data_IF_803048124854
#
_entry.id   IF_803048124854
#
_cell.length_a   1.000
_cell.length_b   1.000
_cell.length_c   1.000
_cell.angle_alpha   90.00
_cell.angle_beta   90.00
_cell.angle_gamma   90.00
#
_symmetry.space_group_name_H-M   'P 1'
#
loop_
_entity.id
_entity.type
_entity.pdbx_description
1 polymer ?
#
# COMPACT_ATOMS: atom_id res chain seq x y z
N UNK A 1 10.19 43.89 39.36
CA UNK A 1 11.03 42.88 38.92
C UNK A 1 10.20 42.09 37.73
N UNK A 2 9.84 41.76 36.65
CA UNK A 2 9.00 40.69 36.18
C UNK A 2 9.62 39.66 35.82
N UNK A 3 9.43 38.72 36.70
CA UNK A 3 10.59 37.11 35.73
C UNK A 3 9.16 36.62 35.04
N UNK A 4 9.79 36.96 33.76
CA UNK A 4 8.80 35.98 32.46
C UNK A 4 8.99 34.96 33.03
N UNK A 5 8.13 33.62 32.69
CA UNK A 5 8.55 32.18 32.66
C UNK A 5 9.22 31.96 31.94
N UNK A 6 10.13 31.00 31.73
CA UNK A 6 10.87 30.47 30.84
C UNK A 6 10.26 29.84 30.23
N UNK A 7 9.71 29.26 29.09
CA UNK A 7 9.32 28.18 28.70
C UNK A 7 10.00 26.79 28.44
N UNK A 8 9.83 26.01 29.13
CA UNK A 8 11.05 24.81 28.93
C UNK A 8 10.84 24.32 26.86
N UNK A 9 12.24 23.54 27.32
CA UNK A 9 12.36 23.20 25.39
C UNK A 9 11.19 22.16 25.41
N UNK A 10 10.58 22.26 23.84
CA UNK A 10 9.41 21.92 23.29
C UNK A 10 9.45 20.59 23.46
N UNK A 11 8.74 20.39 24.61
CA UNK A 11 8.17 18.36 24.30
C UNK A 11 8.53 17.89 23.17
N UNK A 12 9.69 17.24 22.71
CA UNK A 12 9.67 17.08 21.11
C UNK A 12 8.95 15.96 21.13
N UNK A 13 8.04 15.96 20.01
CA UNK A 13 6.79 14.42 20.08
C UNK A 13 8.13 13.38 19.05
N UNK A 14 7.28 12.40 19.28
CA UNK A 14 7.96 10.78 18.83
C UNK A 14 7.30 10.76 17.70
N UNK A 15 8.31 10.46 16.18
CA UNK A 15 7.23 10.32 15.36
C UNK A 15 7.38 8.34 15.08
N UNK A 16 6.59 7.82 14.95
CA UNK A 16 6.50 6.20 15.05
C UNK A 16 6.78 6.01 13.61
N UNK A 17 7.43 4.80 13.12
CA UNK A 17 7.74 3.66 12.24
C UNK A 17 7.12 2.45 11.67
N UNK A 18 7.07 2.11 12.89
CA UNK A 18 6.49 0.61 13.07
C UNK A 18 6.57 0.26 14.92
N UNK A 19 5.60 -1.20 14.99
CA UNK A 19 5.94 -1.81 15.99
C UNK A 19 6.44 -2.79 15.62
N UNK A 20 6.94 -3.65 16.11
CA UNK A 20 7.84 -4.54 16.51
C UNK A 20 7.95 -5.92 17.55
N UNK A 21 7.82 -7.19 17.26
CA UNK A 21 8.09 -8.34 18.44
C UNK A 21 9.03 -8.18 19.24
N UNK A 22 9.82 -7.40 19.75
CA UNK A 22 11.07 -6.70 20.98
C UNK A 22 10.92 -7.00 22.04
N UNK A 23 11.24 -7.60 23.07
CA UNK A 23 11.88 -7.21 24.40
C UNK A 23 12.48 -6.46 25.04
N UNK A 24 13.19 -5.59 24.41
CA UNK A 24 13.99 -4.72 24.97
C UNK A 24 14.61 -3.18 23.58
N UNK A 25 14.72 -2.36 24.68
CA UNK A 25 15.08 -1.27 23.95
C UNK A 25 16.24 -1.17 23.28
N UNK A 26 16.55 -0.69 21.65
CA UNK A 26 17.80 -0.58 21.18
C UNK A 26 17.72 0.39 20.23
N UNK A 27 18.74 0.39 19.67
CA UNK A 27 19.30 1.32 18.25
C UNK A 27 19.02 0.84 16.89
N UNK A 28 18.77 1.86 16.34
CA UNK A 28 19.20 0.90 14.85
C UNK A 28 19.94 1.98 14.07
N UNK A 29 21.07 1.75 13.39
CA UNK A 29 21.65 1.89 12.48
C UNK A 29 20.84 2.50 10.95
N UNK A 30 20.33 3.38 11.34
CA UNK A 30 19.32 4.13 10.15
C UNK A 30 18.83 6.05 10.68
N UNK A 31 19.21 6.23 9.51
CA UNK A 31 18.81 7.97 9.77
C UNK A 31 17.46 7.91 9.11
N UNK A 32 16.09 9.02 10.95
CA UNK A 32 14.83 8.95 10.61
C UNK A 32 14.46 10.03 9.86
N UNK A 33 13.27 10.68 10.03
CA UNK A 33 13.14 11.84 9.72
C UNK A 33 13.85 13.08 10.18
N UNK A 34 14.41 13.81 9.13
CA UNK A 34 15.39 14.96 9.42
C UNK A 34 16.43 14.78 10.15
N UNK A 35 16.99 13.41 9.86
CA UNK A 35 17.58 12.82 9.95
C UNK A 35 18.26 12.55 11.80
N UNK A 36 17.22 12.28 12.23
CA UNK A 36 17.11 11.82 13.92
C UNK A 36 17.54 10.56 13.89
N UNK A 37 18.11 10.21 15.12
CA UNK A 37 18.32 8.76 15.50
C UNK A 37 17.49 8.04 15.45
N UNK A 38 17.04 6.34 15.40
CA UNK A 38 16.33 5.80 15.15
C UNK A 38 16.36 4.80 16.88
N UNK A 39 15.42 4.67 17.10
CA UNK A 39 15.88 3.37 18.22
C UNK A 39 14.05 2.80 18.68
N UNK A 40 14.14 1.37 19.06
CA UNK A 40 13.10 0.41 19.55
C UNK A 40 12.84 1.34 21.05
N UNK A 41 11.29 1.10 21.55
CA UNK A 41 10.95 1.52 22.54
C UNK A 41 10.25 0.21 23.42
N UNK A 42 10.22 -0.10 24.25
CA UNK A 42 9.81 -1.58 24.21
C UNK A 42 9.07 -1.56 25.42
N UNK A 43 8.07 -2.17 25.47
CA UNK A 43 7.29 -2.67 27.09
C UNK A 43 7.37 -4.09 27.46
N UNK A 44 8.12 -4.77 26.74
CA UNK A 44 8.75 -6.40 27.42
C UNK A 44 8.04 -7.13 26.50
N UNK A 45 7.63 -6.74 25.32
CA UNK A 45 7.10 -7.88 24.62
C UNK A 45 6.81 -7.15 23.50
N UNK A 46 6.77 -5.89 23.36
CA UNK A 46 6.33 -5.62 22.12
C UNK A 46 7.38 -3.97 22.11
N UNK A 47 7.92 -3.32 20.73
CA UNK A 47 8.50 -1.95 20.67
C UNK A 47 7.76 -1.46 19.49
N UNK A 48 7.62 -0.17 20.17
CA UNK A 48 7.81 1.11 19.12
C UNK A 48 8.61 1.45 18.41
N UNK A 49 9.00 1.37 17.20
CA UNK A 49 10.01 1.58 16.17
C UNK A 49 10.01 3.55 16.26
N UNK A 50 10.43 4.32 17.18
CA UNK A 50 10.69 6.05 16.83
C UNK A 50 11.97 6.31 16.48
N UNK A 51 11.87 7.72 16.39
CA UNK A 51 12.76 8.87 16.31
C UNK A 51 11.96 9.81 17.10
N UNK A 52 13.02 11.32 17.35
CA UNK A 52 12.54 12.59 17.69
C UNK A 52 12.11 13.32 16.52
N UNK A 53 11.28 13.96 17.09
CA UNK A 53 10.36 15.11 16.28
C UNK A 53 10.10 16.40 16.59
N UNK A 54 10.34 17.20 16.48
CA UNK A 54 9.79 18.38 17.05
C UNK A 54 8.59 19.06 16.38
N UNK A 55 8.14 18.55 15.18
CA UNK A 55 7.29 18.99 14.62
C UNK A 55 5.96 18.37 15.29
N UNK A 56 4.69 18.61 15.36
CA UNK A 56 3.60 18.26 15.45
C UNK A 56 2.89 17.44 14.62
N UNK A 57 3.04 18.06 13.18
CA UNK A 57 2.86 17.81 11.75
C UNK A 57 3.76 17.69 10.84
N UNK A 58 3.55 16.48 9.72
CA UNK A 58 4.80 16.31 9.35
C UNK A 58 4.14 16.53 7.33
N UNK A 59 4.47 17.39 6.57
CA UNK A 59 4.01 17.14 5.30
C UNK A 59 4.49 15.60 4.62
N UNK A 60 4.39 15.08 3.31
CA UNK A 60 4.34 14.42 2.99
C UNK A 60 6.03 14.61 1.58
N UNK A 61 6.88 15.32 1.90
CA UNK A 61 7.75 15.62 1.62
C UNK A 61 8.95 14.45 0.52
N UNK A 62 9.17 14.22 -0.34
CA UNK A 62 10.03 13.37 -0.44
C UNK A 62 10.89 12.54 -0.10
N UNK A 63 11.45 13.63 1.09
CA UNK A 63 12.84 13.31 1.92
C UNK A 63 12.23 12.40 2.94
N UNK A 64 10.88 13.32 3.45
CA UNK A 64 10.50 12.41 4.64
C UNK A 64 9.68 11.41 4.22
N UNK A 65 9.46 11.06 3.13
CA UNK A 65 8.50 9.37 2.79
C UNK A 65 10.08 9.16 2.54
N UNK A 66 11.27 9.41 1.73
CA UNK A 66 12.19 8.52 1.42
C UNK A 66 12.81 7.74 2.84
N UNK A 67 12.88 8.96 4.08
CA UNK A 67 13.50 8.60 4.93
C UNK A 67 12.44 7.35 5.91
N UNK A 68 11.13 8.04 5.89
CA UNK A 68 10.01 6.41 6.72
C UNK A 68 10.54 5.50 6.14
N UNK A 69 10.13 5.44 4.22
CA UNK A 69 10.44 4.24 3.87
C UNK A 69 12.20 3.33 4.36
N UNK A 70 13.24 3.81 4.45
CA UNK A 70 14.31 3.60 4.55
C UNK A 70 14.63 2.85 5.84
N UNK A 71 14.04 3.80 6.96
CA UNK A 71 13.46 3.21 8.08
C UNK A 71 13.45 1.88 8.11
N UNK A 72 11.71 1.81 7.23
CA UNK A 72 10.88 0.43 7.20
C UNK A 72 11.78 -0.56 6.45
N UNK A 73 12.50 -0.38 5.66
CA UNK A 73 12.96 -1.39 4.76
C UNK A 73 14.36 -2.20 5.69
N UNK A 74 14.72 -1.28 6.36
CA UNK A 74 15.98 -1.29 7.16
C UNK A 74 15.67 -2.61 8.51
N UNK A 75 14.21 -2.35 9.03
CA UNK A 75 13.80 -3.01 9.94
C UNK A 75 13.27 -4.21 9.10
N UNK A 76 12.70 -4.32 8.19
CA UNK A 76 11.81 -5.56 7.45
C UNK A 76 13.39 -6.63 7.31
N UNK A 77 14.63 -6.34 7.26
CA UNK A 77 15.66 -7.10 7.20
C UNK A 77 16.28 -7.89 8.42
N UNK A 78 15.58 -7.59 9.44
CA UNK A 78 15.81 -7.86 11.18
C UNK A 78 14.49 -8.65 11.41
N UNK A 79 13.54 -7.71 11.21
CA UNK A 79 12.35 -9.05 11.90
C UNK A 79 11.20 -8.73 11.15
N UNK A 80 9.93 -9.12 11.78
CA UNK A 80 8.77 -8.73 10.57
C UNK A 80 7.81 -7.72 11.43
N UNK A 81 7.63 -6.54 11.10
CA UNK A 81 7.26 -5.13 11.32
C UNK A 81 5.97 -4.77 11.16
N UNK A 82 5.07 -4.29 11.83
CA UNK A 82 4.07 -3.83 11.63
C UNK A 82 3.94 -2.11 11.13
N UNK A 83 3.80 -2.07 10.09
CA UNK A 83 4.09 -0.16 9.72
C UNK A 83 3.45 1.17 9.99
N UNK A 84 3.61 1.90 10.39
CA UNK A 84 3.03 2.83 10.52
C UNK A 84 2.54 3.86 10.01
N UNK A 85 0.97 4.30 9.79
CA UNK A 85 1.31 5.03 8.36
C UNK A 85 2.22 6.20 8.89
N UNK A 86 2.49 6.99 7.63
CA UNK A 86 3.28 8.24 7.47
C UNK A 86 2.98 9.13 7.77
N UNK A 87 3.01 10.36 8.77
CA UNK A 87 3.27 11.38 9.71
C UNK A 87 2.52 11.22 10.93
N UNK A 88 2.64 9.57 11.56
CA UNK A 88 1.97 9.34 13.15
C UNK A 88 3.28 9.83 13.99
N UNK A 89 2.86 10.74 14.91
CA UNK A 89 3.71 11.28 15.82
C UNK A 89 2.75 11.31 17.30
N UNK A 90 3.16 10.66 18.24
CA UNK A 90 3.30 10.39 19.62
C UNK A 90 3.68 12.05 20.40
N UNK A 91 2.60 12.54 21.33
CA UNK A 91 3.05 14.28 22.11
C UNK A 91 4.55 13.78 22.47
N UNK A 92 5.00 12.42 23.29
CA UNK A 92 6.24 11.58 23.88
C UNK A 92 6.44 10.93 24.25
N UNK A 93 7.12 10.33 25.06
CA UNK A 93 7.86 8.90 25.36
C UNK A 93 6.47 8.26 26.05
N UNK A 94 6.08 8.88 27.26
CA UNK A 94 4.62 8.55 28.05
C UNK A 94 3.51 7.97 27.31
N UNK A 95 3.20 8.56 26.23
CA UNK A 95 2.05 8.66 24.77
C UNK A 95 2.60 7.09 24.57
N UNK A 96 3.97 7.30 23.76
CA UNK A 96 4.01 6.28 23.20
C UNK A 96 4.07 4.70 24.27
N UNK A 97 4.35 4.55 25.34
CA UNK A 97 4.30 3.38 26.09
C UNK A 97 2.86 3.21 26.40
N UNK A 98 1.95 3.89 26.62
CA UNK A 98 0.86 3.68 26.92
C UNK A 98 0.16 2.87 25.66
N UNK A 99 0.08 4.02 23.99
CA UNK A 99 -0.26 3.26 23.13
C UNK A 99 0.07 1.64 22.76
N UNK A 100 2.07 0.99 23.37
CA UNK A 100 1.65 0.03 23.14
C UNK A 100 1.09 -1.21 24.20
N UNK A 101 0.80 -0.34 25.12
CA UNK A 101 0.21 -1.02 26.49
C UNK A 101 -1.56 -1.73 26.29
N UNK A 102 -2.05 -0.35 25.50
CA UNK A 102 -3.63 -0.97 25.47
C UNK A 102 -3.98 -1.16 24.27
N UNK A 103 -2.45 -1.47 23.48
CA UNK A 103 -3.04 -2.58 21.92
C UNK A 103 -1.73 -3.28 22.34
N UNK A 104 -1.38 -3.88 23.05
CA UNK A 104 -0.48 -4.84 23.09
C UNK A 104 -0.80 -6.00 22.10
N UNK A 105 -2.10 -6.69 22.98
CA UNK A 105 -2.49 -8.13 22.42
C UNK A 105 -3.32 -7.42 20.73
N UNK A 106 -3.57 -6.41 20.20
CA UNK A 106 -3.95 -6.49 19.29
C UNK A 106 -2.31 -6.18 17.91
N UNK A 107 -1.39 -5.62 18.66
CA UNK A 107 0.13 -5.70 17.89
C UNK A 107 0.80 -7.58 17.67
N UNK A 108 0.70 -8.03 18.90
CA UNK A 108 0.49 -9.35 18.66
C UNK A 108 0.02 -10.41 17.92
N UNK A 109 -1.38 -10.20 18.05
CA UNK A 109 -2.07 -11.22 16.83
C UNK A 109 -2.18 -10.38 15.59
N UNK A 110 -1.83 -9.25 15.44
CA UNK A 110 -1.42 -8.72 14.13
C UNK A 110 0.21 -8.71 13.58
N UNK A 111 1.45 -9.46 13.97
CA UNK A 111 2.49 -9.27 14.30
C UNK A 111 2.48 -11.16 13.77
N UNK A 112 1.79 -11.91 14.63
CA UNK A 112 1.84 -13.25 14.21
C UNK A 112 1.39 -13.14 12.48
N UNK A 113 -0.02 -12.25 12.21
CA UNK A 113 -0.63 -12.66 11.25
C UNK A 113 0.44 -12.89 9.96
N UNK A 114 1.33 -11.34 9.89
CA UNK A 114 2.46 -10.75 9.13
C UNK A 114 3.73 -11.76 9.11
N UNK A 115 3.75 -12.49 9.96
CA UNK A 115 4.76 -13.41 10.85
C UNK A 115 5.65 -13.46 9.05
N UNK A 116 6.98 -13.56 8.92
CA UNK A 116 8.10 -14.25 8.13
C UNK A 116 7.12 -13.66 6.46
N UNK A 117 6.26 -12.36 5.88
CA UNK A 117 5.77 -12.46 4.76
C UNK A 117 6.07 -10.58 5.10
N UNK A 118 5.97 -10.72 3.89
CA UNK A 118 6.11 -9.25 2.63
C UNK A 118 4.95 -8.84 1.85
N UNK A 119 4.70 -7.53 1.70
CA UNK A 119 3.84 -7.04 0.44
C UNK A 119 4.74 -6.98 -0.79
N UNK A 120 4.29 -7.72 -1.88
CA UNK A 120 4.10 -6.58 -3.18
C UNK A 120 3.40 -6.78 -3.80
N UNK A 121 3.22 -5.64 -4.56
CA UNK A 121 2.19 -5.24 -5.37
C UNK A 121 2.85 -5.45 -7.06
N UNK A 122 1.34 -5.89 -7.42
CA UNK A 122 1.25 -6.06 -8.71
C UNK A 122 0.52 -5.60 -9.79
N UNK A 123 1.17 -4.52 -10.54
CA UNK A 123 0.17 -3.80 -11.49
C UNK A 123 0.00 -4.34 -12.84
N UNK A 124 -1.49 -4.35 -13.69
CA UNK A 124 -1.61 -4.76 -14.84
C UNK A 124 -1.85 -3.68 -15.97
N UNK A 125 -1.49 -3.29 -16.73
CA UNK A 125 -1.91 -2.23 -17.67
C UNK A 125 -2.67 -2.78 -19.20
N UNK A 126 -3.69 -2.23 -19.82
CA UNK A 126 -3.65 -2.24 -20.96
C UNK A 126 -2.58 -1.23 -21.64
N UNK A 127 -1.22 -2.39 -22.07
CA UNK A 127 -0.18 -1.30 -23.28
C UNK A 127 -0.71 -0.75 -24.63
N UNK A 128 -1.75 0.26 -24.64
CA UNK A 128 -1.79 0.00 -25.95
C UNK A 128 -2.24 1.79 -26.30
N UNK A 129 -1.91 2.20 -27.36
CA UNK A 129 -2.23 3.77 -27.57
C UNK A 129 -3.35 4.26 -27.47
N UNK A 130 -4.39 3.87 -27.65
CA UNK A 130 -5.62 3.97 -27.57
C UNK A 130 -6.85 3.45 -26.69
N UNK A 131 -7.16 2.90 -26.17
CA UNK A 131 -8.05 2.02 -25.27
C UNK A 131 -9.26 1.84 -25.83
N UNK A 132 -9.98 2.73 -26.29
CA UNK A 132 -11.40 2.74 -27.13
C UNK A 132 -10.94 2.22 -28.28
N UNK A 133 -10.01 2.70 -29.15
CA UNK A 133 -9.85 1.85 -30.34
C UNK A 133 -9.48 0.43 -30.64
N UNK A 134 -8.84 0.15 -29.31
CA UNK A 134 -8.30 -1.31 -28.83
C UNK A 134 -9.63 -1.74 -28.43
N UNK A 135 -10.51 -1.46 -28.02
CA UNK A 135 -12.04 -2.61 -27.40
C UNK A 135 -12.92 -2.02 -28.62
N UNK A 136 -12.99 -1.14 -29.13
CA UNK A 136 -13.41 -1.34 -30.41
C UNK A 136 -13.16 -2.43 -31.65
N UNK A 137 -12.03 -2.29 -31.27
CA UNK A 137 -10.95 -3.82 -32.26
C UNK A 137 -11.18 -5.19 -32.17
N UNK A 138 -11.50 -5.39 -30.35
CA UNK A 138 -11.59 -6.80 -29.89
C UNK A 138 -12.51 -7.05 -29.42
N UNK A 139 -13.73 -6.30 -29.46
CA UNK A 139 -15.24 -6.38 -28.86
C UNK A 139 -15.69 -6.32 -30.16
N UNK A 140 -16.86 -7.42 -31.00
CA UNK A 140 -17.19 -7.09 -31.88
C UNK A 140 -19.05 -6.44 -31.25
N UNK A 141 -19.59 -6.42 -30.07
CA UNK A 141 -20.72 -5.57 -29.71
C UNK A 141 -20.35 -4.09 -29.52
N UNK A 142 -19.09 -3.34 -28.99
CA UNK A 142 -18.99 -2.82 -29.21
C UNK A 142 -18.76 -1.88 -30.33
N UNK A 143 -17.94 -2.34 -31.77
CA UNK A 143 -17.99 -2.07 -33.27
C UNK A 143 -19.35 -1.75 -33.38
N UNK A 144 -20.16 -3.27 -33.44
CA UNK A 144 -21.73 -2.73 -33.88
C UNK A 144 -22.81 -1.49 -33.50
N UNK A 145 -21.96 -1.51 -31.81
CA UNK A 145 -22.98 -0.16 -31.08
C UNK A 145 -22.23 1.12 -31.89
N UNK A 146 -21.13 1.00 -31.79
CA UNK A 146 -20.14 2.53 -32.56
C UNK A 146 -20.84 2.91 -34.14
N UNK A 147 -20.95 1.72 -34.48
CA UNK A 147 -21.23 1.78 -36.16
C UNK A 147 -22.84 2.60 -36.09
N UNK A 148 -23.83 1.13 -35.60
CA UNK A 148 -24.79 1.77 -35.53
C UNK A 148 -25.55 3.26 -34.84
N UNK A 149 -24.66 3.93 -33.73
CA UNK A 149 -25.00 4.73 -33.25
C UNK A 149 -24.00 6.15 -34.01
N UNK A 150 -22.83 6.01 -34.45
CA UNK A 150 -22.16 7.15 -35.02
C UNK A 150 -22.05 6.64 -36.44
N UNK A 151 -22.03 6.24 -37.01
CA UNK A 151 -22.14 5.09 -38.45
C UNK A 151 -22.37 5.99 -39.39
N UNK A 152 -23.93 5.93 -39.37
CA UNK A 152 -24.80 7.19 -40.37
C UNK A 152 -24.43 8.23 -40.18
N UNK A 153 -24.91 8.79 -41.70
CA UNK A 153 -24.87 10.51 -41.83
C UNK A 153 -25.63 11.34 -41.25
N UNK A 154 -25.76 11.05 -39.80
CA UNK A 154 -26.93 11.64 -39.18
C UNK A 154 -25.73 11.85 -38.14
N UNK A 155 -26.51 13.45 -37.64
CA UNK A 155 -25.84 14.36 -36.52
C UNK A 155 -26.14 13.24 -35.31
N UNK A 156 -24.67 12.96 -34.81
CA UNK A 156 -24.03 12.30 -33.20
C UNK A 156 -25.28 12.92 -32.40
N UNK A 157 -26.55 12.07 -32.08
CA UNK A 157 -26.70 12.92 -30.80
C UNK A 157 -26.21 12.44 -29.47
N UNK A 158 -26.01 13.66 -28.13
CA UNK A 158 -25.75 13.46 -26.72
C UNK A 158 -25.59 12.09 -26.60
N UNK A 159 -27.21 11.60 -26.54
CA UNK A 159 -27.77 10.49 -26.00
C UNK A 159 -27.14 8.85 -26.55
N UNK A 160 -26.37 9.23 -28.16
CA UNK A 160 -26.08 8.01 -28.33
C UNK A 160 -24.42 8.10 -27.85
N UNK A 161 -24.06 8.99 -27.52
CA UNK A 161 -22.49 9.04 -27.04
C UNK A 161 -22.61 8.27 -25.73
N UNK A 162 -23.34 8.55 -24.66
CA UNK A 162 -23.81 8.21 -23.62
C UNK A 162 -23.90 6.78 -23.72
N UNK A 163 -25.13 6.47 -24.83
CA UNK A 163 -24.88 5.26 -24.58
C UNK A 163 -23.75 3.91 -24.92
N UNK A 164 -23.15 4.65 -25.64
CA UNK A 164 -21.79 3.69 -26.01
C UNK A 164 -20.78 4.06 -25.06
N UNK A 165 -20.44 4.69 -24.32
CA UNK A 165 -20.24 4.97 -22.83
C UNK A 165 -19.87 4.17 -22.20
N UNK A 166 -21.52 4.17 -21.63
CA UNK A 166 -21.79 3.10 -20.68
C UNK A 166 -21.64 1.76 -21.08
N UNK A 167 -22.05 1.24 -22.57
CA UNK A 167 -21.42 0.15 -23.17
C UNK A 167 -20.08 -0.40 -23.15
N UNK A 168 -18.97 0.66 -23.50
CA UNK A 168 -17.62 0.77 -23.53
C UNK A 168 -17.34 0.51 -21.65
N UNK A 169 -17.89 1.15 -20.64
CA UNK A 169 -17.57 0.72 -19.08
C UNK A 169 -18.06 -0.11 -18.58
N UNK A 170 -19.06 -0.89 -19.41
CA UNK A 170 -19.57 -2.35 -19.18
C UNK A 170 -18.43 -3.29 -19.52
N UNK A 171 -18.04 -3.40 -20.85
CA UNK A 171 -17.19 -4.44 -21.61
C UNK A 171 -15.89 -4.37 -20.89
N UNK A 172 -15.64 -3.17 -20.88
CA UNK A 172 -13.97 -2.68 -19.63
C UNK A 172 -14.10 -3.56 -18.43
N UNK A 173 -14.72 -3.13 -17.72
CA UNK A 173 -14.89 -4.14 -16.35
C UNK A 173 -15.08 -5.65 -16.20
N UNK A 174 -16.02 -6.01 -17.68
CA UNK A 174 -16.15 -6.96 -17.33
C UNK A 174 -15.11 -7.86 -17.76
N UNK A 175 -13.93 -7.01 -18.49
CA UNK A 175 -12.72 -8.29 -19.36
C UNK A 175 -11.71 -7.78 -17.62
N UNK A 176 -11.72 -6.27 -17.06
CA UNK A 176 -10.94 -5.98 -15.88
C UNK A 176 -11.42 -7.66 -14.96
N UNK A 177 -12.52 -8.08 -14.23
CA UNK A 177 -13.03 -8.69 -13.31
C UNK A 177 -12.43 -10.22 -13.96
N UNK A 178 -12.33 -10.53 -15.02
CA UNK A 178 -12.07 -11.80 -16.03
C UNK A 178 -10.66 -11.69 -16.05
N UNK A 179 -9.74 -10.73 -16.12
CA UNK A 179 -8.37 -10.65 -15.61
C UNK A 179 -7.82 -10.84 -14.42
N UNK A 180 -8.58 -9.94 -14.10
CA UNK A 180 -8.15 -10.14 -12.11
C UNK A 180 -8.05 -11.51 -11.34
N UNK A 181 -9.17 -12.16 -12.13
CA UNK A 181 -9.75 -13.91 -11.58
C UNK A 181 -8.29 -14.48 -12.06
N UNK A 182 -7.78 -14.60 -13.59
CA UNK A 182 -6.85 -15.68 -13.78
C UNK A 182 -5.46 -15.00 -13.51
N UNK A 183 -5.38 -13.64 -13.35
CA UNK A 183 -4.28 -13.42 -12.13
C UNK A 183 -3.95 -13.70 -10.74
N UNK A 184 -5.59 -13.79 -10.41
CA UNK A 184 -5.64 -14.29 -8.95
C UNK A 184 -5.23 -15.76 -8.85
N UNK A 185 -6.35 -16.43 -9.41
CA UNK A 185 -5.75 -17.77 -9.38
C UNK A 185 -4.07 -18.44 -9.94
N UNK A 186 -3.37 -17.55 -10.49
CA UNK A 186 -2.41 -18.10 -11.38
C UNK A 186 -1.55 -17.72 -9.92
N UNK A 187 -1.50 -16.74 -9.03
CA UNK A 187 -0.87 -15.93 -7.83
C UNK A 187 -1.29 -16.83 -6.69
N UNK A 188 -2.37 -17.33 -6.88
CA UNK A 188 -2.71 -17.75 -5.51
C UNK A 188 -1.81 -19.06 -4.91
N UNK A 189 -1.11 -20.13 -5.71
CA UNK A 189 -0.46 -20.88 -4.81
C UNK A 189 1.12 -20.22 -3.67
N UNK A 190 1.53 -18.95 -4.49
CA UNK A 190 2.38 -18.37 -4.03
C UNK A 190 2.46 -17.65 -2.76
N UNK A 191 1.10 -16.85 -2.45
CA UNK A 191 0.24 -15.60 -1.85
C UNK A 191 -0.01 -16.45 -0.76
N UNK A 192 -0.14 -16.03 0.32
CA UNK A 192 -0.67 -15.76 1.48
C UNK A 192 -2.21 -15.23 1.59
N UNK A 193 -2.50 -14.33 0.87
CA UNK A 193 -3.31 -13.65 0.82
C UNK A 193 -3.40 -12.68 -0.42
N UNK A 194 -4.18 -12.41 -1.23
CA UNK A 194 -4.41 -11.54 -2.29
C UNK A 194 -5.45 -10.33 -2.18
N UNK A 195 -5.17 -8.87 -2.05
CA UNK A 195 -6.04 -7.83 -2.12
C UNK A 195 -6.49 -7.46 -3.32
N UNK A 196 -7.25 -7.03 -3.81
CA UNK A 196 -7.77 -6.20 -4.77
C UNK A 196 -6.87 -4.69 -4.45
N UNK A 197 -6.87 -3.90 -5.59
CA UNK A 197 -7.34 -2.35 -5.35
C UNK A 197 -7.79 -2.19 -6.44
N UNK A 198 -8.52 -0.75 -5.91
CA UNK A 198 -9.17 0.15 -7.23
C UNK A 198 -8.37 0.15 -8.39
N UNK A 199 -8.58 0.49 -9.87
CA UNK A 199 -8.05 0.77 -10.43
C UNK A 199 -7.78 2.30 -10.81
N UNK A 200 -7.04 2.98 -10.95
CA UNK A 200 -6.30 4.09 -11.07
C UNK A 200 -6.73 5.09 -11.83
N UNK A 201 -7.16 4.59 -13.33
CA UNK A 201 -7.17 5.35 -14.44
C UNK A 201 -7.89 4.24 -15.68
N UNK A 202 -8.05 3.93 -16.66
CA UNK A 202 -9.04 3.70 -17.29
C UNK A 202 -8.01 2.60 -18.35
N UNK A 203 -6.66 2.58 -18.32
CA UNK A 203 -5.98 1.84 -18.75
C UNK A 203 -5.62 0.73 -17.68
N UNK A 204 -5.49 0.64 -16.62
CA UNK A 204 -4.87 -0.40 -15.41
C UNK A 204 -5.89 -1.40 -15.19
N UNK A 205 -5.87 -2.33 -15.80
CA UNK A 205 -6.80 -3.98 -15.76
C UNK A 205 -7.24 -4.46 -14.30
N UNK A 206 -5.21 -4.15 -13.78
CA UNK A 206 -5.63 -4.99 -12.40
C UNK A 206 -4.31 -4.16 -11.19
N UNK A 207 -4.75 -4.10 -9.94
CA UNK A 207 -3.66 -3.66 -9.04
C UNK A 207 -4.39 -4.48 -7.86
N UNK A 208 -3.09 -5.63 -7.96
CA UNK A 208 -3.06 -6.71 -6.71
C UNK A 208 -1.86 -6.37 -5.83
N UNK A 209 -2.36 -6.59 -4.79
CA UNK A 209 -1.20 -6.64 -3.17
C UNK A 209 -1.77 -7.79 -3.20
N UNK A 210 -0.23 -8.80 -2.88
CA UNK A 210 -0.08 -9.63 -2.06
C UNK A 210 0.76 -10.10 -1.10
N UNK A 211 0.54 -10.67 -0.19
CA UNK A 211 0.99 -11.31 1.33
C UNK A 211 1.75 -12.37 0.76
N UNK A 212 3.08 -12.11 0.79
CA UNK A 212 3.86 -13.30 0.36
C UNK A 212 4.98 -13.79 1.37
N UNK A 213 5.24 -14.80 1.29
CA UNK A 213 6.99 -15.61 2.45
C UNK A 213 7.58 -14.53 1.76
N UNK A 214 8.40 -14.13 3.05
CA UNK A 214 10.09 -13.40 2.50
C UNK A 214 11.07 -14.27 1.44
N UNK A 215 10.70 -15.64 2.13
CA UNK A 215 11.89 -16.40 1.01
C UNK A 215 10.91 -16.53 -0.38
N UNK A 216 9.69 -16.52 -0.63
CA UNK A 216 8.62 -16.93 -1.35
C UNK A 216 8.81 -15.69 -2.82
N UNK A 217 9.58 -14.35 -2.61
CA UNK A 217 9.23 -13.48 -3.80
C UNK A 217 9.99 -13.97 -5.34
N UNK A 218 11.28 -15.10 -4.81
CA UNK A 218 11.17 -15.47 -6.46
C UNK A 218 10.59 -16.43 -7.05
N UNK A 219 9.71 -17.07 -6.05
CA UNK A 219 8.30 -18.10 -7.07
C UNK A 219 7.20 -17.24 -7.14
N UNK A 220 7.21 -16.10 -6.68
CA UNK A 220 6.63 -15.20 -7.24
C UNK A 220 6.74 -14.57 -7.80
N UNK A 221 7.50 -13.96 -8.45
CA UNK A 221 8.19 -13.11 -9.73
C UNK A 221 8.54 -14.34 -11.29
N UNK A 222 8.55 -15.76 -10.78
CA UNK A 222 8.06 -17.03 -11.92
C UNK A 222 6.57 -16.79 -12.17
N UNK A 223 6.10 -17.03 -10.94
CA UNK A 223 4.10 -17.12 -11.55
C UNK A 223 3.81 -15.79 -11.74
N UNK A 224 4.59 -14.67 -11.58
CA UNK A 224 4.08 -13.37 -12.40
C UNK A 224 4.84 -13.21 -14.05
N UNK A 225 5.35 -13.96 -14.15
CA UNK A 225 6.23 -14.33 -15.36
C UNK A 225 5.29 -15.68 -16.19
N UNK A 226 4.70 -16.57 -15.77
CA UNK A 226 3.70 -17.53 -16.44
C UNK A 226 2.85 -16.79 -16.35
N UNK A 227 2.26 -16.15 -15.42
CA UNK A 227 0.66 -15.53 -15.69
C UNK A 227 0.65 -14.78 -16.74
N UNK A 228 1.93 -14.32 -17.04
CA UNK A 228 2.04 -13.05 -18.11
C UNK A 228 2.05 -13.85 -19.67
N UNK A 229 2.48 -14.86 -19.37
CA UNK A 229 2.44 -15.32 -20.71
C UNK A 229 1.00 -16.04 -21.06
N UNK A 230 -0.42 -15.99 -20.23
CA UNK A 230 -1.46 -16.08 -20.54
C UNK A 230 -1.84 -14.47 -21.28
N UNK A 231 -1.14 -13.56 -21.88
CA UNK A 231 -1.89 -12.64 -22.13
C UNK A 231 -0.72 -12.30 -23.16
N UNK A 232 -1.52 -11.63 -24.47
CA UNK A 232 -0.71 -10.97 -25.18
C UNK A 232 -0.07 -9.56 -25.03
N UNK A 233 1.06 -9.09 -25.96
CA UNK A 233 2.05 -8.17 -26.21
C UNK A 233 1.08 -6.25 -25.71
N UNK A 234 -0.28 -6.66 -25.61
CA UNK A 234 -1.28 -5.28 -24.90
C UNK A 234 -1.25 -4.97 -23.78
N UNK A 235 -1.04 -6.04 -22.86
CA UNK A 235 -0.57 -6.10 -21.23
C UNK A 235 0.89 -5.77 -20.86
N UNK A 236 1.30 -4.55 -20.07
CA UNK A 236 2.28 -4.53 -19.15
C UNK A 236 2.02 -4.68 -17.98
N UNK A 237 3.24 -5.55 -17.02
CA UNK A 237 3.01 -6.32 -16.35
C UNK A 237 4.34 -5.17 -14.86
N UNK A 238 4.01 -4.65 -14.00
CA UNK A 238 4.94 -4.04 -13.06
C UNK A 238 4.57 -4.67 -11.63
N UNK A 239 6.08 -5.35 -11.52
CA UNK A 239 5.97 -5.84 -10.19
C UNK A 239 6.86 -4.81 -9.44
N UNK A 240 5.87 -4.48 -8.07
CA UNK A 240 7.15 -3.64 -7.21
C UNK A 240 7.36 -4.21 -5.82
N UNK A 241 8.13 -3.56 -5.28
CA UNK A 241 8.28 -4.02 -3.40
C UNK A 241 9.88 -5.12 -2.97
N UNK A 242 9.97 -5.59 -2.49
CA UNK A 242 9.36 -5.79 -1.26
C UNK A 242 9.24 -4.58 -0.78
N UNK A 243 7.75 -4.24 0.34
CA UNK A 243 7.13 -3.29 1.11
C UNK A 243 7.16 -4.00 2.26
N UNK A 244 6.80 -3.50 3.65
CA UNK A 244 6.03 -3.83 4.85
C UNK A 244 4.35 -3.95 4.83
N UNK A 245 4.06 -4.67 5.22
CA UNK A 245 2.61 -5.49 4.93
C UNK A 245 1.73 -4.37 5.35
N UNK A 246 1.57 -3.37 4.48
CA UNK A 246 0.64 -2.07 5.19
C UNK A 246 -0.72 -2.52 4.78
N UNK A 247 -0.99 -3.33 3.68
CA UNK A 247 -2.15 -3.26 3.35
C UNK A 247 -2.83 -4.64 4.37
N UNK A 248 -1.86 -5.01 5.00
CA UNK A 248 -2.63 -6.30 5.44
C UNK A 248 -2.65 -6.31 7.25
N UNK A 249 -2.52 -5.06 7.48
CA UNK A 249 -2.27 -4.70 9.13
C UNK A 249 -3.34 -3.82 9.14
N UNK A 250 -4.34 -4.38 10.39
CA UNK A 250 -6.05 -3.87 10.47
C UNK A 250 -6.27 -3.47 11.91
N UNK A 251 -5.89 -2.25 12.36
CA UNK A 251 -5.99 -1.79 13.77
C UNK A 251 -6.56 -0.60 14.10
N UNK A 252 -7.05 -0.92 15.07
CA UNK A 252 -7.92 0.64 15.52
C UNK A 252 -7.34 0.73 16.55
N UNK A 253 -6.09 1.65 16.57
CA UNK A 253 -5.06 2.29 17.62
C UNK A 253 -5.90 2.55 18.69
N UNK A 254 -5.32 2.35 20.28
CA UNK A 254 -6.43 3.06 20.93
C UNK A 254 -5.27 4.37 21.31
N UNK A 255 -5.51 5.56 21.88
CA UNK A 255 -4.24 6.04 21.63
C UNK A 255 -4.30 6.62 23.36
N UNK A 256 -5.74 6.99 23.76
CA UNK A 256 -6.47 7.19 24.78
C UNK A 256 -7.05 6.39 25.59
N UNK A 257 -6.72 6.33 27.47
CA UNK A 257 -7.28 5.10 28.39
C UNK A 257 -8.71 6.13 28.35
N UNK A 258 -9.32 6.35 27.58
CA UNK A 258 -10.55 6.84 27.83
C UNK A 258 -11.85 5.95 27.15
N UNK A 259 -12.77 4.81 27.79
CA UNK A 259 -14.01 4.70 26.80
C UNK A 259 -14.60 5.49 26.37
#
# INVERSE_FOLDING_TARGET
MNTTPQAGPPRGGKYLYAVAALAEDRPYDVAGIDGSPVHALSNGRVAAVVSDCARQKLRPERAHLAAHKEVLKRLMLESTVLPMAFGMIADDLGAVRRMLSLNQKAFLEQLERVAGKVEVGLRVNWDVPNIFEYFIGTHPELRAARDRLLGNQREVRHEDKIELGRLFDRVLNDDREANCEKLEGALAPCCAEIKRSPPRNVNEVANLICLVPRDGQRQLEEAVFQAAGLFDNNYAFDLNGPWAPHNFVEMDLKLNGRK
#
